data_IF_482093853363
#
_entry.id   IF_482093853363
#
_cell.length_a   1.000
_cell.length_b   1.000
_cell.length_c   1.000
_cell.angle_alpha   90.00
_cell.angle_beta   90.00
_cell.angle_gamma   90.00
#
_symmetry.space_group_name_H-M   'P 1'
#
loop_
_entity.id
_entity.type
_entity.pdbx_description
1 polymer ?
#
# COMPACT_ATOMS: atom_id res chain seq x y z
N UNK A 1 -20.35 -4.11 -2.23
CA UNK A 1 -19.54 -4.79 -3.42
C UNK A 1 -20.06 -5.08 -4.91
N UNK A 2 -20.13 -4.35 -5.55
CA UNK A 2 -20.05 -4.66 -6.94
C UNK A 2 -18.61 -5.82 -7.62
N UNK A 3 -18.62 -7.12 -7.71
CA UNK A 3 -17.68 -7.65 -8.71
C UNK A 3 -17.42 -7.49 -9.68
N UNK A 4 -17.08 -6.42 -10.89
CA UNK A 4 -17.62 -6.00 -12.10
C UNK A 4 -16.95 -7.47 -12.91
N UNK A 5 -17.59 -7.70 -13.86
CA UNK A 5 -17.18 -8.77 -15.29
C UNK A 5 -16.17 -8.15 -15.38
N UNK A 6 -15.02 -9.67 -15.90
CA UNK A 6 -14.18 -9.15 -16.57
C UNK A 6 -13.80 -8.29 -17.73
N UNK A 7 -13.31 -6.46 -17.39
CA UNK A 7 -13.61 -5.50 -18.12
C UNK A 7 -12.71 -4.34 -17.83
N UNK A 8 -11.62 -4.45 -17.74
CA UNK A 8 -10.51 -3.59 -16.91
C UNK A 8 -11.68 -2.11 -17.36
N UNK A 9 -11.16 -1.32 -16.40
CA UNK A 9 -11.85 -0.02 -16.36
C UNK A 9 -10.88 0.94 -17.55
N UNK A 10 -12.06 1.79 -18.08
CA UNK A 10 -11.10 2.50 -19.69
C UNK A 10 -9.67 2.70 -19.55
N UNK A 11 -9.60 3.73 -18.42
CA UNK A 11 -8.42 4.29 -17.49
C UNK A 11 -7.10 3.46 -17.55
N UNK A 12 -7.66 2.19 -16.65
CA UNK A 12 -6.36 0.81 -16.61
C UNK A 12 -5.78 0.28 -17.92
N UNK A 13 -6.95 0.33 -18.70
CA UNK A 13 -6.43 -0.14 -19.88
C UNK A 13 -5.52 0.93 -20.33
N UNK A 14 -6.18 2.39 -20.91
CA UNK A 14 -5.11 3.32 -21.33
C UNK A 14 -3.92 3.45 -20.24
N UNK A 15 -3.58 3.00 -19.62
CA UNK A 15 -2.16 3.00 -18.87
C UNK A 15 -1.57 1.93 -18.98
N UNK A 16 -2.38 0.42 -19.05
CA UNK A 16 -1.38 -0.50 -19.22
C UNK A 16 -0.70 -1.07 -20.68
N UNK A 17 -0.11 -0.27 -21.48
CA UNK A 17 0.68 -0.18 -22.47
C UNK A 17 1.19 0.86 -22.29
N UNK A 18 1.07 2.26 -21.51
CA UNK A 18 2.32 2.73 -21.48
C UNK A 18 4.07 2.36 -21.08
N UNK A 19 4.35 1.59 -20.25
CA UNK A 19 5.41 0.97 -19.41
C UNK A 19 5.63 -0.73 -19.94
N UNK A 20 6.77 -1.35 -20.97
CA UNK A 20 7.02 -2.37 -21.39
C UNK A 20 7.36 -3.01 -19.78
N UNK A 21 8.02 -2.34 -18.51
CA UNK A 21 8.41 -3.39 -17.04
C UNK A 21 6.89 -3.49 -16.04
N UNK A 22 5.42 -3.15 -17.02
CA UNK A 22 5.00 -3.71 -16.33
C UNK A 22 4.09 -4.89 -16.67
N UNK A 23 4.11 -6.30 -15.79
CA UNK A 23 3.88 -7.49 -15.82
C UNK A 23 2.43 -7.87 -16.19
N UNK A 24 1.81 -8.74 -16.85
CA UNK A 24 0.15 -9.24 -16.72
C UNK A 24 0.19 -9.54 -15.24
N UNK A 25 -0.94 -9.47 -14.99
CA UNK A 25 -1.55 -9.93 -13.50
C UNK A 25 -3.12 -10.65 -13.69
N UNK A 26 -3.66 -10.76 -14.70
CA UNK A 26 -4.81 -11.67 -15.33
C UNK A 26 -4.45 -12.82 -15.61
N UNK A 27 -4.38 -13.66 -15.53
CA UNK A 27 -6.15 -14.35 -14.24
C UNK A 27 -4.98 -13.88 -13.08
N UNK A 28 -5.71 -13.48 -11.83
CA UNK A 28 -4.64 -12.95 -10.93
C UNK A 28 -5.04 -14.96 -10.23
N UNK A 29 -4.13 -14.99 -9.29
CA UNK A 29 -3.77 -16.55 -8.69
C UNK A 29 -5.86 -16.05 -7.51
N UNK A 30 -5.98 -17.79 -7.09
CA UNK A 30 -7.34 -17.55 -6.23
C UNK A 30 -7.23 -16.98 -4.88
N UNK A 31 -5.87 -16.81 -4.14
CA UNK A 31 -5.77 -16.41 -3.21
C UNK A 31 -5.56 -14.99 -2.97
N UNK A 32 -4.95 -14.34 -4.22
CA UNK A 32 -4.53 -12.42 -4.31
C UNK A 32 -6.45 -12.07 -4.50
N UNK A 33 -6.85 -12.88 -4.96
CA UNK A 33 -8.50 -12.51 -5.78
C UNK A 33 -9.27 -12.87 -4.34
N UNK A 34 -9.06 -13.81 -3.47
CA UNK A 34 -9.99 -14.33 -2.22
C UNK A 34 -9.63 -12.88 -0.79
N UNK A 35 -8.09 -12.88 -1.18
CA UNK A 35 -7.53 -11.27 -0.38
C UNK A 35 -8.08 -10.16 -0.73
N UNK A 36 -8.22 -9.55 -2.05
CA UNK A 36 -8.78 -8.31 -2.59
C UNK A 36 -10.04 -8.41 -2.02
N UNK A 37 -11.13 -9.31 -2.41
CA UNK A 37 -12.52 -9.47 -2.23
C UNK A 37 -12.91 -9.37 -0.59
N UNK A 38 -12.12 -10.28 0.21
CA UNK A 38 -12.14 -9.96 2.23
C UNK A 38 -11.36 -8.86 1.91
N UNK A 39 -10.68 -7.93 2.22
CA UNK A 39 -10.67 -7.01 2.35
C UNK A 39 -11.19 -5.88 2.07
N UNK A 40 -11.94 -5.69 0.72
CA UNK A 40 -12.94 -4.89 0.16
C UNK A 40 -14.01 -5.10 0.88
N UNK A 41 -14.94 -6.17 1.20
CA UNK A 41 -15.98 -6.93 2.01
C UNK A 41 -15.64 -5.79 3.65
N UNK A 42 -14.64 -6.46 4.22
CA UNK A 42 -14.41 -5.61 5.56
C UNK A 42 -14.70 -4.26 5.57
N UNK A 43 -13.67 -3.56 4.54
CA UNK A 43 -13.70 -1.99 4.63
C UNK A 43 -15.17 -1.51 4.07
N UNK A 44 -15.42 -1.97 3.46
CA UNK A 44 -17.41 -1.72 3.37
C UNK A 44 -17.77 -1.71 4.52
N UNK A 45 -18.25 -2.78 5.07
CA UNK A 45 -19.12 -3.31 6.15
C UNK A 45 -18.55 -2.13 7.76
N UNK A 46 -17.53 -1.76 7.32
CA UNK A 46 -16.58 -0.48 8.46
C UNK A 46 -16.89 0.67 7.92
N UNK A 47 -17.19 0.96 6.88
CA UNK A 47 -17.86 2.56 6.24
C UNK A 47 -19.18 2.26 7.21
N UNK A 48 -19.59 1.33 6.34
CA UNK A 48 -21.22 1.51 6.96
C UNK A 48 -21.63 1.63 8.39
N UNK A 49 -20.47 0.79 8.87
CA UNK A 49 -20.99 0.91 10.64
C UNK A 49 -20.44 2.03 11.56
N UNK A 50 -19.44 2.53 10.74
CA UNK A 50 -18.77 3.67 11.06
C UNK A 50 -19.15 4.92 10.59
N UNK A 51 -19.80 5.33 9.89
CA UNK A 51 -20.33 6.70 8.82
C UNK A 51 -21.21 6.61 8.17
N UNK A 52 -21.83 5.20 8.36
CA UNK A 52 -23.60 5.08 7.92
C UNK A 52 -23.77 5.17 6.30
N UNK A 53 -22.55 5.41 6.07
CA UNK A 53 -22.02 5.49 4.23
C UNK A 53 -21.90 3.65 3.78
N UNK A 54 -23.50 4.10 2.41
CA UNK A 54 -22.72 2.21 1.93
C UNK A 54 -22.24 3.26 0.64
N UNK A 55 -21.06 2.58 0.52
CA UNK A 55 -20.10 2.20 -0.60
C UNK A 55 -20.50 1.43 -1.50
N UNK A 56 -20.76 1.51 -2.63
CA UNK A 56 -21.23 0.78 -4.00
C UNK A 56 -19.61 0.94 -5.19
N UNK A 57 -18.57 0.70 -4.77
CA UNK A 57 -17.66 1.11 -6.12
C UNK A 57 -17.22 -0.17 -6.43
N UNK A 58 -17.22 -0.24 -8.06
CA UNK A 58 -16.42 -1.67 -8.42
C UNK A 58 -15.09 -2.16 -8.13
N UNK A 59 -14.95 -3.62 -7.94
CA UNK A 59 -13.45 -4.16 -7.89
C UNK A 59 -13.24 -4.12 -9.52
N UNK A 60 -12.41 -4.12 -10.08
CA UNK A 60 -12.09 -4.15 -11.98
C UNK A 60 -10.35 -5.06 -11.82
N UNK A 61 -10.76 -6.14 -12.29
CA UNK A 61 -9.22 -7.01 -13.04
C UNK A 61 -9.38 -6.62 -14.44
N UNK A 62 -7.88 -5.87 -15.16
CA UNK A 62 -7.56 -6.48 -16.06
C UNK A 62 -6.25 -6.34 -16.54
N UNK A 63 -5.73 -6.90 -17.25
CA UNK A 63 -4.40 -7.66 -17.85
C UNK A 63 -3.36 -7.23 -16.94
N UNK A 64 -3.13 -5.67 -16.53
CA UNK A 64 -1.94 -5.23 -15.54
C UNK A 64 -2.26 -4.91 -14.40
N UNK A 65 -3.58 -5.10 -14.30
CA UNK A 65 -4.33 -3.99 -12.80
C UNK A 65 -5.27 -4.46 -12.07
N UNK A 66 -5.46 -4.32 -10.71
CA UNK A 66 -6.65 -4.78 -9.99
C UNK A 66 -6.69 -3.22 -9.18
N UNK A 67 -8.00 -2.80 -9.65
CA UNK A 67 -8.59 -1.68 -9.17
C UNK A 67 -9.65 -1.59 -8.69
N UNK A 68 -10.09 -0.65 -7.31
CA UNK A 68 -11.00 -0.42 -6.78
C UNK A 68 -11.61 1.10 -7.18
N UNK A 69 -12.83 1.10 -7.43
CA UNK A 69 -13.62 2.70 -7.60
C UNK A 69 -14.43 2.41 -8.10
N UNK A 70 -15.38 3.59 -8.45
CA UNK A 70 -16.56 3.65 -9.39
C UNK A 70 -16.88 4.26 -10.54
N UNK A 71 -17.07 3.81 -11.51
CA UNK A 71 -17.56 4.50 -12.98
C UNK A 71 -18.25 5.30 -12.97
N UNK A 72 -17.42 6.86 -12.55
CA UNK A 72 -18.03 8.08 -12.55
C UNK A 72 -16.63 9.31 -12.79
N UNK A 73 -17.37 9.77 -13.58
CA UNK A 73 -16.11 11.19 -14.00
C UNK A 73 -15.55 11.61 -12.86
N UNK A 74 -14.27 12.11 -11.74
CA UNK A 74 -13.28 11.49 -10.62
C UNK A 74 -13.48 13.28 -10.40
N UNK A 75 -14.20 13.90 -10.68
CA UNK A 75 -14.19 15.65 -10.55
C UNK A 75 -14.15 15.88 -9.32
N UNK A 76 -14.11 15.47 -7.98
CA UNK A 76 -14.19 15.68 -6.89
C UNK A 76 -13.21 14.67 -5.96
N UNK A 77 -12.10 14.21 -6.15
CA UNK A 77 -11.48 13.16 -4.99
C UNK A 77 -11.52 11.67 -5.36
N UNK A 78 -12.60 11.26 -6.59
CA UNK A 78 -12.64 10.14 -6.43
C UNK A 78 -11.51 9.14 -7.32
N UNK A 79 -10.32 8.85 -6.37
CA UNK A 79 -9.21 8.24 -6.56
C UNK A 79 -9.58 6.70 -6.98
N UNK A 80 -9.17 5.93 -8.34
CA UNK A 80 -9.27 4.43 -8.34
C UNK A 80 -7.93 4.08 -7.91
N UNK A 81 -8.08 3.25 -6.07
CA UNK A 81 -6.89 3.12 -6.17
C UNK A 81 -6.57 1.59 -6.17
N UNK A 82 -5.57 0.78 -6.67
CA UNK A 82 -5.28 -0.34 -6.59
C UNK A 82 -3.97 -1.06 -6.98
N UNK A 83 -4.11 -1.79 -7.65
CA UNK A 83 -2.48 -2.46 -7.34
C UNK A 83 -1.81 -3.01 -8.96
N UNK A 84 -0.90 -3.23 -9.32
CA UNK A 84 -0.21 -3.65 -10.61
C UNK A 84 1.32 -4.77 -10.26
N UNK A 85 1.70 -4.84 -11.05
CA UNK A 85 2.94 -5.68 -11.00
C UNK A 85 3.93 -5.25 -11.86
N UNK A 86 5.42 -4.65 -11.23
CA UNK A 86 6.74 -4.22 -11.93
C UNK A 86 7.67 -5.52 -12.29
N UNK A 87 8.24 -5.07 -13.11
CA UNK A 87 9.69 -6.24 -13.34
C UNK A 87 11.20 -5.22 -13.04
N UNK A 88 10.52 -3.96 -12.42
CA UNK A 88 11.62 -3.69 -12.18
C UNK A 88 12.84 -4.34 -11.01
N UNK A 89 14.30 -4.12 -10.63
CA UNK A 89 14.61 -4.37 -9.90
C UNK A 89 14.34 -3.45 -8.00
N UNK A 90 14.02 -3.73 -7.28
CA UNK A 90 13.06 -5.29 -7.17
C UNK A 90 12.29 -5.17 -7.77
N UNK A 91 11.42 -6.58 -8.23
CA UNK A 91 10.45 -7.12 -8.72
C UNK A 91 9.63 -7.05 -7.98
N UNK A 92 8.25 -6.56 -7.85
CA UNK A 92 7.08 -6.50 -7.09
C UNK A 92 5.91 -5.52 -7.18
N UNK A 93 4.68 -5.58 -6.53
CA UNK A 93 3.17 -5.49 -6.42
C UNK A 93 3.59 -3.91 -6.02
N UNK A 94 3.07 -3.16 -6.85
CA UNK A 94 3.33 -1.49 -6.79
C UNK A 94 1.55 -0.83 -6.50
N UNK A 95 1.73 -0.30 -5.30
CA UNK A 95 -0.03 0.55 -5.29
C UNK A 95 0.44 1.49 -6.14
N UNK A 96 -0.94 1.53 -7.04
CA UNK A 96 -1.26 2.59 -8.02
C UNK A 96 -2.47 3.58 -8.02
N UNK A 97 -2.87 4.36 -8.51
CA UNK A 97 -4.34 5.72 -8.24
C UNK A 97 -4.13 6.43 -9.97
N UNK A 98 -5.45 5.64 -10.22
CA UNK A 98 -5.64 6.50 -11.26
C UNK A 98 -6.19 7.67 -11.23
N UNK A 99 -6.07 8.34 -12.46
CA UNK A 99 -7.03 9.89 -12.24
C UNK A 99 -6.84 10.23 -13.99
N UNK A 100 -8.27 11.26 -13.74
CA UNK A 100 -9.22 11.66 -14.85
C UNK A 100 -8.28 12.11 -15.96
N UNK A 101 -6.60 12.73 -16.08
CA UNK A 101 -6.37 12.75 -16.95
C UNK A 101 -5.53 11.38 -17.58
N UNK A 102 -5.90 10.72 -17.56
CA UNK A 102 -5.54 9.32 -17.87
C UNK A 102 -4.11 9.23 -17.46
N UNK A 103 -3.87 9.58 -16.07
CA UNK A 103 -2.38 10.10 -15.29
C UNK A 103 -2.31 8.56 -13.91
N UNK A 104 -1.42 8.48 -13.98
CA UNK A 104 -1.05 7.32 -12.85
C UNK A 104 -0.25 7.83 -11.75
N UNK A 105 -0.65 8.35 -11.02
CA UNK A 105 -0.17 8.34 -9.54
C UNK A 105 0.27 7.46 -8.62
N UNK A 106 1.40 7.68 -7.51
CA UNK A 106 1.86 6.87 -6.86
C UNK A 106 0.44 6.14 -5.79
N UNK A 107 0.32 5.62 -5.18
CA UNK A 107 -0.50 5.26 -4.77
C UNK A 107 0.01 5.52 -2.61
N UNK A 108 1.20 6.13 -3.09
CA UNK A 108 1.78 6.29 -1.58
C UNK A 108 2.84 5.33 -1.11
N UNK A 109 3.09 4.51 -1.90
CA UNK A 109 3.99 3.04 -1.64
C UNK A 109 4.69 2.69 -3.59
N UNK A 110 5.79 2.94 -4.30
CA UNK A 110 6.36 2.27 -4.83
C UNK A 110 6.13 1.22 -5.43
N UNK A 111 6.63 0.22 -4.36
CA UNK A 111 6.61 -1.11 -4.08
C UNK A 111 6.79 -2.23 -2.47
N UNK A 112 6.21 -3.26 -3.00
CA UNK A 112 5.95 -4.59 -2.03
C UNK A 112 6.27 -5.62 -2.96
N UNK A 113 6.72 -6.73 -1.94
CA UNK A 113 7.14 -8.34 -1.98
C UNK A 113 6.31 -9.10 -2.49
N UNK A 114 5.13 -8.52 -1.44
CA UNK A 114 3.50 -9.39 -1.87
C UNK A 114 2.85 -8.91 -2.35
N UNK A 115 1.66 -9.81 -2.72
CA UNK A 115 -0.11 -9.00 -2.99
C UNK A 115 -0.31 -8.44 -1.91
N UNK A 116 -0.73 -9.30 -0.94
CA UNK A 116 -1.02 -8.87 0.21
C UNK A 116 -0.50 -7.78 1.04
N UNK A 117 0.58 -7.43 1.24
CA UNK A 117 0.95 -6.44 1.58
C UNK A 117 1.02 -4.92 0.58
N UNK A 118 1.03 -5.04 -0.68
CA UNK A 118 0.48 -3.93 -1.69
C UNK A 118 -1.17 -3.89 -1.06
N UNK A 119 -1.45 -5.07 -1.32
CA UNK A 119 -3.39 -4.56 -1.34
C UNK A 119 -4.06 -3.81 0.32
N UNK A 120 -3.25 -4.63 1.24
CA UNK A 120 -2.91 -3.60 2.64
C UNK A 120 -2.63 -2.26 2.74
N UNK A 121 -1.90 -2.02 2.00
CA UNK A 121 -1.74 -0.26 1.94
C UNK A 121 -2.66 0.34 0.64
N UNK A 122 -3.54 -0.47 0.14
CA UNK A 122 -4.70 -0.08 -0.90
C UNK A 122 -5.58 0.52 0.26
N UNK A 123 -5.98 -0.73 0.96
CA UNK A 123 -6.95 -0.64 2.08
C UNK A 123 -6.47 0.72 3.11
N UNK A 124 -5.16 0.76 3.01
CA UNK A 124 -4.70 1.53 4.23
C UNK A 124 -5.70 3.28 4.09
N UNK A 125 -5.26 3.26 2.42
CA UNK A 125 -5.79 4.84 1.60
C UNK A 125 -7.25 4.47 1.73
N UNK A 126 -7.49 3.72 1.18
CA UNK A 126 -9.33 3.48 1.39
C UNK A 126 -9.81 4.20 2.70
N UNK A 127 -9.00 3.27 3.83
CA UNK A 127 -9.66 4.01 5.44
C UNK A 127 -8.71 5.12 5.64
N UNK A 128 -8.39 5.94 5.05
CA UNK A 128 -7.30 7.11 5.44
C UNK A 128 -8.43 8.09 4.91
N UNK A 129 -9.14 7.84 3.53
CA UNK A 129 -9.74 9.10 2.52
C UNK A 129 -11.03 9.17 3.06
N UNK A 130 -11.45 8.29 4.49
CA UNK A 130 -12.49 8.96 4.96
C UNK A 130 -12.52 9.39 6.00
N UNK A 131 -11.18 8.88 6.59
CA UNK A 131 -10.72 9.87 7.96
C UNK A 131 -10.09 10.71 8.04
N UNK A 132 -9.18 11.08 7.02
CA UNK A 132 -8.44 12.80 6.52
C UNK A 132 -9.16 14.01 7.23
N UNK A 133 -10.63 13.91 6.73
CA UNK A 133 -11.34 14.56 6.17
C UNK A 133 -12.27 14.69 7.77
N UNK A 134 -12.43 14.36 8.63
CA UNK A 134 -13.00 13.97 9.70
C UNK A 134 -12.98 15.27 10.86
N UNK A 135 -13.81 15.47 11.26
CA UNK A 135 -12.95 16.53 12.58
C UNK A 135 -12.30 16.11 13.37
N UNK A 136 -12.86 14.88 14.27
CA UNK A 136 -11.42 14.39 14.64
C UNK A 136 -10.20 14.11 14.48
N UNK A 137 -9.65 13.87 13.01
CA UNK A 137 -8.25 13.66 12.49
C UNK A 137 -8.15 14.96 12.04
N UNK A 138 -8.65 16.10 11.60
CA UNK A 138 -8.34 17.70 11.98
C UNK A 138 -8.47 17.89 13.00
N UNK A 139 -8.92 18.01 14.07
CA UNK A 139 -8.69 18.39 15.34
C UNK A 139 -7.42 18.14 16.29
N UNK A 140 -7.00 16.62 16.02
CA UNK A 140 -5.73 16.10 16.28
C UNK A 140 -4.27 16.41 15.40
N UNK A 141 -4.73 17.08 14.16
CA UNK A 141 -3.43 16.99 13.54
C UNK A 141 -3.09 15.43 12.83
N UNK A 142 -3.61 14.77 13.00
CA UNK A 142 -3.24 13.61 12.44
C UNK A 142 -3.14 13.23 10.69
N UNK A 143 -2.05 12.95 10.77
CA UNK A 143 -1.83 12.62 8.86
C UNK A 143 -1.19 10.86 8.80
N UNK A 144 -0.91 10.12 9.86
CA UNK A 144 -1.36 9.07 9.79
C UNK A 144 -1.76 7.81 11.14
N UNK A 145 -2.48 6.62 10.77
CA UNK A 145 -3.27 6.09 11.75
C UNK A 145 -2.47 5.77 12.99
N UNK A 146 -0.78 5.58 13.03
CA UNK A 146 -0.26 5.29 13.64
C UNK A 146 0.40 5.82 14.28
N UNK A 147 0.87 7.56 13.82
CA UNK A 147 2.23 8.21 13.82
C UNK A 147 3.10 7.85 13.40
N UNK A 148 4.12 7.88 13.89
CA UNK A 148 5.49 7.49 14.09
C UNK A 148 5.62 6.33 14.81
N UNK A 149 4.64 5.78 15.15
CA UNK A 149 4.56 4.08 16.00
C UNK A 149 4.79 2.83 15.33
N UNK A 150 6.04 2.37 15.35
CA UNK A 150 6.36 1.18 14.59
C UNK A 150 5.89 0.39 15.31
N UNK A 151 5.11 -1.44 14.67
CA UNK A 151 5.05 -2.31 15.41
C UNK A 151 6.15 -3.50 15.80
N UNK A 152 6.27 -3.62 16.66
CA UNK A 152 7.66 -4.24 17.36
C UNK A 152 8.16 -5.64 16.65
N UNK A 153 6.91 -6.35 15.53
CA UNK A 153 7.85 -7.76 15.07
C UNK A 153 8.00 -7.05 13.44
N UNK A 154 7.85 -5.90 13.30
CA UNK A 154 8.29 -5.41 11.87
C UNK A 154 9.72 -4.36 12.20
N UNK A 155 10.84 -4.24 11.26
CA UNK A 155 11.58 -3.33 11.12
C UNK A 155 11.77 -2.73 9.83
N UNK A 156 12.63 -1.60 10.03
CA UNK A 156 12.59 -0.62 9.30
C UNK A 156 13.69 0.34 8.93
N UNK A 157 14.39 0.55 7.97
CA UNK A 157 15.54 1.74 7.92
C UNK A 157 14.90 2.96 6.66
N UNK A 158 15.88 3.73 6.78
CA UNK A 158 15.28 5.09 5.71
C UNK A 158 16.31 4.73 4.96
N UNK A 159 15.75 5.05 3.86
CA UNK A 159 17.22 5.18 2.53
C UNK A 159 17.27 6.82 1.77
N UNK A 160 18.74 7.06 1.45
CA UNK A 160 18.27 8.80 0.96
C UNK A 160 18.01 8.46 -0.66
N UNK A 161 18.37 9.57 -0.76
CA UNK A 161 17.77 9.94 -2.65
C UNK A 161 19.39 9.16 -3.19
N UNK A 162 20.59 8.77 -2.59
CA UNK A 162 21.60 8.33 -2.78
C UNK A 162 21.78 6.97 -2.89
N UNK A 163 20.84 6.38 -2.00
CA UNK A 163 20.58 4.67 -1.90
C UNK A 163 21.37 4.49 -0.72
N UNK A 164 22.02 5.37 0.41
CA UNK A 164 22.53 5.46 1.87
C UNK A 164 21.64 5.30 2.75
N UNK A 165 21.45 3.84 3.40
CA UNK A 165 20.92 3.88 4.61
C UNK A 165 21.16 4.77 5.99
N UNK A 166 20.15 5.70 6.76
CA UNK A 166 19.72 6.31 7.82
C UNK A 166 19.02 5.55 8.62
N UNK A 167 19.80 5.26 10.21
CA UNK A 167 19.39 4.82 11.24
C UNK A 167 18.02 5.46 11.45
N UNK A 168 16.76 4.49 11.55
CA UNK A 168 15.73 5.30 11.96
C UNK A 168 15.00 3.87 12.88
N UNK A 169 15.19 3.97 13.73
CA UNK A 169 14.35 2.78 14.69
C UNK A 169 15.14 1.84 15.49
N UNK A 170 14.65 1.52 16.50
CA UNK A 170 15.43 0.16 17.46
C UNK A 170 15.84 -0.77 16.17
N UNK A 171 15.20 -1.16 15.67
CA UNK A 171 16.18 -2.50 14.52
C UNK A 171 16.66 -2.16 13.12
N UNK A 172 17.49 -1.50 13.51
CA UNK A 172 17.92 -0.42 12.10
C UNK A 172 19.08 -1.22 11.60
N UNK A 173 19.60 -1.74 12.71
CA UNK A 173 20.94 -2.63 11.63
C UNK A 173 20.41 -3.86 11.27
N UNK A 174 19.49 -4.47 11.64
CA UNK A 174 19.19 -5.96 10.50
C UNK A 174 18.49 -5.12 9.31
N UNK A 175 18.35 -3.95 9.03
CA UNK A 175 17.85 -3.79 8.25
C UNK A 175 19.07 -2.84 7.13
N UNK A 176 19.95 -2.45 7.94
CA UNK A 176 21.32 -1.73 7.41
C UNK A 176 21.97 -3.32 6.50
N UNK A 177 21.96 -4.14 7.52
CA UNK A 177 22.43 -5.33 7.02
C UNK A 177 22.09 -5.84 5.67
N UNK A 178 20.88 -5.98 5.57
CA UNK A 178 19.79 -6.36 4.48
C UNK A 178 20.16 -5.75 3.40
N UNK A 179 19.88 -4.31 3.61
CA UNK A 179 19.98 -3.19 2.25
C UNK A 179 21.45 -3.51 1.85
N UNK A 180 21.90 -3.71 2.44
CA UNK A 180 24.01 -3.74 2.26
C UNK A 180 23.67 -4.78 1.08
N UNK A 181 24.20 -5.95 1.57
CA UNK A 181 23.35 -7.36 0.65
C UNK A 181 23.13 -7.57 -0.12
N UNK A 182 21.48 -6.81 -0.52
CA UNK A 182 20.36 -6.84 -1.70
C UNK A 182 21.35 -5.84 -2.22
N UNK A 183 21.66 -4.61 -2.03
CA UNK A 183 22.24 -3.66 -3.26
C UNK A 183 23.75 -3.89 -3.38
N UNK A 184 24.59 -4.96 -3.01
CA UNK A 184 25.33 -5.29 -3.42
C UNK A 184 25.50 -6.47 -4.66
N UNK A 185 24.56 -7.32 -4.50
CA UNK A 185 24.16 -8.25 -5.20
C UNK A 185 23.69 -8.02 -6.20
N UNK A 186 22.98 -6.71 -6.75
CA UNK A 186 21.84 -5.89 -7.69
C UNK A 186 22.68 -5.08 -8.62
N UNK A 187 23.36 -4.33 -7.73
CA UNK A 187 24.23 -2.87 -8.56
C UNK A 187 25.85 -3.41 -8.86
N UNK A 188 25.88 -4.52 -8.67
CA UNK A 188 27.02 -5.34 -9.21
C UNK A 188 26.99 -5.29 -10.82
N UNK A 189 25.92 -5.89 -11.21
CA UNK A 189 25.20 -6.68 -12.76
C UNK A 189 24.26 -6.22 -13.71
N UNK A 190 23.69 -5.13 -13.04
CA UNK A 190 22.64 -4.78 -13.43
C UNK A 190 22.88 -2.63 -13.94
N UNK A 191 22.53 -2.55 -14.96
CA UNK A 191 22.30 -0.91 -15.26
C UNK A 191 21.36 -0.35 -14.40
N UNK A 192 21.89 1.27 -14.30
CA UNK A 192 21.11 1.69 -13.74
C UNK A 192 18.86 2.38 -13.69
N UNK A 193 18.98 1.92 -15.29
CA UNK A 193 17.74 2.20 -15.58
C UNK A 193 16.60 0.88 -14.72
N UNK A 194 16.93 -0.08 -14.31
CA UNK A 194 16.32 -0.85 -13.95
C UNK A 194 15.97 -1.08 -12.60
N UNK A 195 16.44 -0.13 -11.91
CA UNK A 195 16.60 0.31 -10.44
C UNK A 195 15.64 1.53 -9.93
N UNK A 196 14.84 1.87 -9.37
CA UNK A 196 13.68 2.66 -8.48
C UNK A 196 14.33 3.09 -7.47
N UNK A 197 15.40 4.23 -7.45
CA UNK A 197 16.50 4.91 -6.69
C UNK A 197 15.84 6.07 -6.30
N UNK A 198 15.71 6.35 -4.90
CA UNK A 198 14.61 7.52 -4.41
C UNK A 198 15.16 7.58 -2.47
N UNK A 199 14.67 8.50 -2.03
CA UNK A 199 14.44 8.97 -0.67
C UNK A 199 13.26 8.24 -0.22
N UNK A 200 13.56 7.65 0.72
CA UNK A 200 12.70 6.55 1.71
C UNK A 200 12.61 5.30 2.95
N UNK A 201 11.58 4.35 2.76
CA UNK A 201 12.06 3.66 3.86
C UNK A 201 11.60 2.48 3.04
N UNK A 202 12.63 1.25 4.04
CA UNK A 202 12.62 -0.42 3.23
C UNK A 202 11.69 -1.23 4.69
N UNK A 203 10.89 -1.56 4.84
CA UNK A 203 10.26 -2.30 5.89
C UNK A 203 10.46 -3.81 5.73
N UNK A 204 10.38 -4.37 6.63
CA UNK A 204 10.42 -6.10 6.68
C UNK A 204 10.02 -6.80 7.68
N UNK A 205 9.63 -7.86 8.07
CA UNK A 205 9.09 -8.72 9.15
C UNK A 205 10.64 -9.10 9.83
N UNK A 206 10.67 -8.68 10.90
CA UNK A 206 11.98 -9.36 11.87
C UNK A 206 11.53 -11.21 11.82
N UNK A 207 10.83 -11.77 11.49
CA UNK A 207 10.66 -12.82 12.00
C UNK A 207 11.22 -13.87 10.00
N UNK A 208 11.02 -12.85 9.46
CA UNK A 208 11.50 -13.37 7.92
C UNK A 208 11.61 -12.11 7.60
N UNK A 209 12.98 -11.35 7.73
CA UNK A 209 13.62 -10.50 7.14
C UNK A 209 14.10 -10.55 5.48
N UNK A 210 13.06 -11.55 4.65
CA UNK A 210 13.06 -11.78 2.57
C UNK A 210 11.79 -11.24 3.00
N UNK A 211 11.11 -10.99 4.08
CA UNK A 211 9.81 -10.55 3.32
C UNK A 211 9.72 -8.77 3.92
N UNK A 212 10.20 -7.87 2.40
CA UNK A 212 10.77 -6.56 2.33
C UNK A 212 9.91 -5.97 1.77
N UNK A 213 9.95 -4.42 1.69
CA UNK A 213 8.90 -3.64 1.18
C UNK A 213 9.49 -2.35 1.18
N UNK A 214 9.90 -1.37 0.04
CA UNK A 214 10.00 0.14 -0.25
C UNK A 214 9.32 0.57 -0.54
N UNK A 215 9.19 2.28 0.52
CA UNK A 215 8.03 2.97 0.51
C UNK A 215 9.30 4.42 -0.21
N UNK A 216 8.79 5.21 -1.05
CA UNK A 216 9.91 6.01 -1.69
C UNK A 216 9.21 7.44 -0.82
N UNK A 217 8.56 7.14 0.25
CA UNK A 217 7.78 8.40 0.90
C UNK A 217 7.86 8.79 2.27
N UNK A 218 7.85 10.03 3.22
CA UNK A 218 8.47 10.43 4.42
C UNK A 218 7.64 9.59 5.39
N UNK A 219 6.99 9.14 4.91
CA UNK A 219 5.68 8.71 6.41
C UNK A 219 5.07 7.57 5.56
N UNK A 220 5.35 6.17 5.92
CA UNK A 220 4.84 4.54 5.29
C UNK A 220 4.80 3.84 6.98
N UNK A 221 4.98 4.46 8.12
CA UNK A 221 5.40 3.31 9.30
C UNK A 221 3.57 2.52 9.35
N UNK A 222 2.65 3.46 9.24
CA UNK A 222 1.36 2.26 9.29
C UNK A 222 1.07 1.09 8.70
N UNK A 223 2.00 0.89 7.67
CA UNK A 223 2.38 -0.25 7.10
C UNK A 223 2.99 -1.45 8.08
N UNK A 224 3.81 -0.76 8.97
CA UNK A 224 4.42 -1.90 9.60
C UNK A 224 3.35 -3.10 10.38
N UNK A 225 2.37 -2.34 11.05
CA UNK A 225 1.40 -2.87 12.03
C UNK A 225 0.20 -3.69 10.56
N UNK A 226 0.27 -4.07 9.66
CA UNK A 226 -0.14 -5.25 8.75
C UNK A 226 0.91 -6.55 8.76
N UNK A 227 2.27 -6.04 9.40
CA UNK A 227 2.81 -7.89 8.68
C UNK A 227 2.54 -8.46 9.64
N UNK A 228 2.06 -9.63 9.32
CA UNK A 228 1.08 -11.06 10.06
C UNK A 228 0.11 -10.91 10.26
N UNK A 229 -0.61 -9.73 10.01
CA UNK A 229 -2.62 -9.57 10.42
C UNK A 229 -3.00 -9.96 9.30
N UNK A 230 -4.16 -10.53 9.23
CA UNK A 230 -4.89 -10.54 8.12
C UNK A 230 -5.41 -9.57 7.70
N UNK A 231 -5.80 -9.46 6.59
CA UNK A 231 -6.22 -8.45 5.83
C UNK A 231 -7.37 -7.77 6.18
N UNK A 232 -8.57 -8.55 6.87
CA UNK A 232 -9.71 -7.75 7.67
C UNK A 232 -9.29 -7.50 9.01
N UNK A 233 -8.48 -7.97 9.39
CA UNK A 233 -7.69 -8.00 11.22
C UNK A 233 -7.30 -6.52 10.58
N UNK A 234 -5.79 -6.37 9.86
CA UNK A 234 -5.49 -5.04 9.34
C UNK A 234 -6.71 -4.20 9.80
N UNK A 235 -7.68 -3.94 8.42
CA UNK A 235 -8.75 -2.89 8.01
C UNK A 235 -8.86 -2.59 9.11
N UNK A 236 -9.53 -3.48 10.29
CA UNK A 236 -10.34 -3.60 11.50
C UNK A 236 -9.71 -3.09 12.69
N UNK A 237 -8.35 -2.99 12.88
CA UNK A 237 -7.64 -2.34 13.39
C UNK A 237 -7.11 -0.41 12.96
N UNK A 238 -7.20 -0.39 11.46
CA UNK A 238 -7.47 0.75 11.04
C UNK A 238 -7.99 1.80 11.41
N UNK A 239 -9.96 1.43 11.42
CA UNK A 239 -11.19 1.93 11.75
C UNK A 239 -10.82 1.74 13.23
N UNK A 240 -10.19 0.74 14.11
CA UNK A 240 -10.20 1.24 15.81
C UNK A 240 -9.35 2.54 15.92
N UNK A 241 -8.43 2.51 15.29
CA UNK A 241 -7.04 3.48 15.64
C UNK A 241 -7.57 4.67 15.42
N UNK A 242 -8.15 4.93 13.78
CA UNK A 242 -8.78 6.05 13.15
C UNK A 242 -10.17 6.99 14.06
N UNK A 243 -10.37 6.16 15.26
CA UNK A 243 -11.35 6.43 15.95
C UNK A 243 -10.81 6.97 17.57
N UNK A 244 -9.95 6.33 18.01
CA UNK A 244 -9.00 7.15 18.67
C UNK A 244 -8.93 8.30 18.92
N UNK A 245 -9.36 9.05 20.51
CA UNK A 245 -8.67 10.59 20.96
C UNK A 245 -6.98 10.72 21.10
N UNK A 246 -6.45 9.53 21.57
CA UNK A 246 -5.21 9.01 21.86
C UNK A 246 -4.17 8.35 20.93
N UNK A 247 -3.04 8.31 20.41
CA UNK A 247 -2.15 6.93 20.33
C UNK A 247 -1.92 6.55 21.23
N UNK A 248 -1.57 7.43 22.42
CA UNK A 248 -0.99 6.43 23.95
C UNK A 248 -2.04 5.09 24.17
N UNK A 249 -3.14 5.31 23.76
CA UNK A 249 -3.73 3.97 24.20
C UNK A 249 -3.62 2.73 23.21
N UNK A 250 -2.75 2.88 22.46
CA UNK A 250 -2.39 1.94 21.22
C UNK A 250 -1.80 0.59 22.06
N UNK A 251 -1.50 0.76 23.49
CA UNK A 251 -0.43 -0.40 23.94
C UNK A 251 -1.32 -1.77 24.11
N UNK A 252 -2.48 -1.66 24.17
CA UNK A 252 -3.87 -3.10 24.30
C UNK A 252 -4.41 -3.38 23.33
N UNK A 253 -3.71 -3.09 22.20
CA UNK A 253 -4.18 -3.50 20.81
C UNK A 253 -4.09 -4.43 20.44
N UNK A 254 -2.76 -4.59 20.00
CA UNK A 254 -2.01 -5.47 19.37
C UNK A 254 -1.74 -6.61 20.36
#
# INVERSE_FOLDING_TARGET
MQVMEYGAHKIANANSEREPWYLPIAPLDSEDWALAIRGLRCYEEKVEERFGEKIDRGLWLGDKYLVYGADSPLELGGRYLGVRRRNQVPSGWCVTSLCDRNGEGSGGIDQASTFDLAWKYVMRNCVLDHFIDSDLWKGLGRSSFFGNKSDQSAAYLQVGVDGTPHPHGRHSSLGHTWWEAHRENFLGDGGSEKLSLGPGFVFFSIDDPSDWYKNVWSSGVDLTWGFGLDIEDYVSLLFTVGTMESLNDLEGIA
#
